data_IF_158280813511
#
_entry.id   IF_158280813511
#
_cell.length_a   1.000
_cell.length_b   1.000
_cell.length_c   1.000
_cell.angle_alpha   90.00
_cell.angle_beta   90.00
_cell.angle_gamma   90.00
#
_symmetry.space_group_name_H-M   'P 1'
#
loop_
_entity.id
_entity.type
_entity.pdbx_description
1 polymer ?
#
# COMPACT_ATOMS: atom_id res chain seq x y z
N UNK A 1 9.18 -11.70 13.34
CA UNK A 1 7.66 -12.07 13.60
C UNK A 1 7.10 -12.66 12.69
N UNK A 2 6.55 -14.17 12.35
CA UNK A 2 5.23 -14.24 11.82
C UNK A 2 4.63 -13.69 11.23
N UNK A 3 4.73 -12.97 9.95
CA UNK A 3 3.98 -12.74 9.07
C UNK A 3 2.63 -13.46 8.95
N UNK A 4 1.27 -13.43 9.24
CA UNK A 4 0.11 -14.33 9.82
C UNK A 4 -0.04 -14.92 7.96
N UNK A 5 -0.58 -16.06 7.64
CA UNK A 5 -0.92 -16.49 6.44
C UNK A 5 -1.74 -15.88 6.03
N UNK A 6 -2.92 -14.79 6.68
CA UNK A 6 -3.24 -13.69 6.02
C UNK A 6 -2.57 -13.16 4.97
N UNK A 7 -1.85 -12.57 5.53
CA UNK A 7 -0.59 -11.52 5.04
C UNK A 7 0.24 -12.13 3.67
N UNK A 8 0.26 -12.95 3.48
CA UNK A 8 0.31 -13.96 2.42
C UNK A 8 -0.54 -14.47 1.24
N UNK A 9 -1.39 -14.68 1.41
CA UNK A 9 -2.64 -14.67 0.38
C UNK A 9 -2.85 -13.73 0.35
N UNK A 10 -2.84 -12.08 1.12
CA UNK A 10 -3.14 -11.05 0.22
C UNK A 10 -2.60 -10.05 -0.54
N UNK A 11 -0.84 -10.68 0.13
CA UNK A 11 0.43 -10.10 -1.77
C UNK A 11 0.26 -11.36 -2.71
N UNK A 12 -0.28 -12.42 -2.63
CA UNK A 12 -0.23 -13.25 -3.58
C UNK A 12 -1.80 -12.90 -4.54
N UNK A 13 -2.28 -13.00 -4.06
CA UNK A 13 -3.88 -12.21 -4.41
C UNK A 13 -3.58 -10.82 -5.44
N UNK A 14 -2.76 -9.81 -4.80
CA UNK A 14 -2.47 -8.44 -5.44
C UNK A 14 -1.37 -9.01 -6.72
N UNK A 15 -0.17 -9.97 -6.34
CA UNK A 15 0.81 -10.09 -7.40
C UNK A 15 0.03 -10.55 -8.44
N UNK A 16 -0.79 -11.99 -8.18
CA UNK A 16 -1.56 -13.15 -9.05
C UNK A 16 -2.40 -11.63 -10.33
N UNK A 17 -2.91 -10.57 -9.64
CA UNK A 17 -3.95 -9.98 -10.70
C UNK A 17 -2.92 -8.59 -11.09
N UNK A 18 -1.99 -8.35 -10.14
CA UNK A 18 -1.27 -7.36 -11.45
C UNK A 18 -0.67 -8.52 -12.73
N UNK A 19 -0.07 -9.60 -12.54
CA UNK A 19 0.75 -10.12 -13.75
C UNK A 19 -0.29 -10.75 -14.55
N UNK A 20 -1.47 -11.27 -14.00
CA UNK A 20 -2.58 -11.28 -15.23
C UNK A 20 -3.35 -10.07 -15.87
N UNK A 21 -3.27 -8.72 -15.80
CA UNK A 21 -3.54 -7.18 -15.86
C UNK A 21 -2.11 -7.28 -17.05
N UNK A 22 -0.93 -7.80 -17.05
CA UNK A 22 -0.05 -7.13 -17.79
C UNK A 22 0.81 -8.41 -18.95
N UNK A 23 -0.07 -9.42 -18.22
CA UNK A 23 0.37 -10.72 -19.06
C UNK A 23 -0.02 -10.62 -20.79
N UNK A 24 -0.79 -10.10 -21.17
CA UNK A 24 -1.11 -9.48 -22.74
C UNK A 24 -0.63 -8.04 -23.26
N UNK A 25 -0.25 -7.43 -22.55
CA UNK A 25 0.21 -6.07 -22.84
C UNK A 25 1.55 -5.82 -22.88
N UNK A 26 2.02 -5.04 -23.98
CA UNK A 26 3.49 -4.57 -24.06
C UNK A 26 3.32 -3.19 -22.84
N UNK A 27 4.73 -3.67 -22.50
CA UNK A 27 5.35 -2.63 -21.37
C UNK A 27 5.02 -1.45 -21.22
N UNK A 28 5.47 -0.90 -22.64
CA UNK A 28 4.68 0.88 -22.54
C UNK A 28 3.41 0.93 -22.88
N UNK A 29 2.40 0.03 -22.54
CA UNK A 29 1.12 0.41 -22.94
C UNK A 29 0.15 -0.28 -21.65
N UNK A 30 1.67 -0.81 -20.47
CA UNK A 30 0.62 -0.78 -19.38
C UNK A 30 0.02 0.37 -18.56
N UNK A 31 -1.60 0.08 -18.18
CA UNK A 31 -1.92 0.93 -17.23
C UNK A 31 -2.32 0.25 -15.72
N UNK A 32 -1.66 0.04 -15.51
CA UNK A 32 -1.67 -1.00 -14.01
C UNK A 32 -0.74 -0.32 -13.48
N UNK A 33 -1.37 0.17 -11.93
CA UNK A 33 -0.43 0.83 -10.91
C UNK A 33 -1.14 0.42 -9.90
N UNK A 34 0.66 -0.34 -8.99
CA UNK A 34 0.32 -1.24 -7.59
C UNK A 34 0.92 -0.53 -6.81
N UNK A 35 0.51 -0.58 -5.41
CA UNK A 35 1.17 0.30 -4.33
C UNK A 35 1.10 -0.77 -3.44
N UNK A 36 1.97 -0.92 -2.26
CA UNK A 36 2.20 -1.66 -1.34
C UNK A 36 2.42 -0.64 -0.06
N UNK A 37 1.28 -0.85 0.92
CA UNK A 37 1.17 -0.03 2.04
C UNK A 37 1.90 -0.83 3.76
N UNK A 38 3.01 0.00 3.56
CA UNK A 38 4.19 -0.80 5.13
C UNK A 38 4.28 0.61 5.90
N UNK A 39 2.80 0.91 6.14
CA UNK A 39 3.29 2.23 7.02
C UNK A 39 3.15 1.40 8.69
N UNK A 40 4.82 1.61 9.45
CA UNK A 40 4.96 1.25 10.72
C UNK A 40 4.29 1.76 11.79
N UNK A 41 3.39 2.34 11.81
CA UNK A 41 2.55 2.72 12.77
C UNK A 41 1.47 1.94 13.87
N UNK A 42 0.84 2.22 14.51
CA UNK A 42 0.53 1.36 15.24
C UNK A 42 -0.67 0.02 14.67
N UNK A 43 -1.26 0.83 13.57
CA UNK A 43 -2.43 -0.19 12.64
C UNK A 43 -1.54 -0.93 12.23
N UNK A 44 0.03 -0.21 11.70
CA UNK A 44 0.64 -1.42 10.80
C UNK A 44 -0.10 -1.46 9.17
N UNK A 45 0.57 -2.18 8.38
CA UNK A 45 -0.39 -2.56 7.20
C UNK A 45 -1.89 -3.37 7.60
N UNK A 46 -2.46 -3.16 8.63
CA UNK A 46 -3.07 -4.28 8.89
C UNK A 46 -4.62 -4.24 7.55
N UNK A 47 -5.31 -4.76 7.81
CA UNK A 47 -6.77 -4.48 6.67
C UNK A 47 -7.19 -3.41 6.94
N UNK A 48 -7.25 -2.70 5.95
CA UNK A 48 -7.91 -1.44 5.53
C UNK A 48 -7.17 -0.09 6.27
N UNK A 49 -5.94 -0.08 6.85
CA UNK A 49 -5.33 0.68 7.50
C UNK A 49 -4.62 2.08 6.72
N UNK A 50 -5.01 1.67 5.14
CA UNK A 50 -4.49 2.65 4.59
C UNK A 50 -5.63 3.50 3.94
N UNK A 51 -6.91 2.89 4.22
CA UNK A 51 -8.31 3.88 4.03
C UNK A 51 -7.74 5.54 4.39
N UNK A 52 -7.89 5.65 5.94
CA UNK A 52 -7.71 7.27 6.39
C UNK A 52 -6.84 7.76 5.30
N UNK A 53 -5.47 7.44 5.49
CA UNK A 53 -4.45 7.64 4.26
C UNK A 53 -4.78 8.69 3.01
N UNK A 54 -5.67 7.91 2.35
CA UNK A 54 -6.40 7.33 0.76
C UNK A 54 -7.32 8.96 0.96
N UNK A 55 -8.21 9.37 2.26
CA UNK A 55 -9.11 9.61 2.34
C UNK A 55 -9.26 10.96 3.23
N UNK A 56 -7.85 11.45 4.13
CA UNK A 56 -7.56 12.33 4.76
C UNK A 56 -8.32 12.22 5.99
N UNK A 57 -8.43 10.59 6.64
CA UNK A 57 -10.06 10.83 7.58
C UNK A 57 -8.92 10.11 8.98
N UNK A 58 -7.67 11.09 9.03
CA UNK A 58 -6.28 10.42 9.73
C UNK A 58 -6.39 10.72 11.55
N UNK A 59 -8.01 11.38 11.82
CA UNK A 59 -8.38 11.69 13.31
C UNK A 59 -8.62 10.09 14.22
N UNK A 60 -7.87 10.01 15.37
CA UNK A 60 -8.19 8.54 15.91
C UNK A 60 -9.51 8.38 15.74
N UNK A 61 -10.56 9.11 16.01
CA UNK A 61 -12.16 8.55 16.19
C UNK A 61 -12.25 8.20 14.80
N UNK A 62 -12.11 9.15 13.79
CA UNK A 62 -12.42 8.71 12.56
C UNK A 62 -11.90 7.28 11.74
N UNK A 63 -10.40 6.85 11.71
CA UNK A 63 -9.73 5.88 11.32
C UNK A 63 -10.43 4.83 12.31
N UNK A 64 -11.08 4.50 13.63
CA UNK A 64 -11.50 3.32 14.35
C UNK A 64 -12.57 3.14 13.61
N UNK A 65 -13.45 3.89 13.47
CA UNK A 65 -14.84 3.97 12.41
C UNK A 65 -14.84 3.20 11.51
N UNK A 66 -13.75 3.50 10.67
CA UNK A 66 -13.04 3.11 9.22
C UNK A 66 -12.58 2.37 8.97
N UNK A 67 -11.88 1.20 10.16
CA UNK A 67 -10.87 -0.03 10.12
C UNK A 67 -11.24 -0.62 11.02
N UNK A 68 -11.96 -0.28 11.77
CA UNK A 68 -12.18 -0.96 13.40
C UNK A 68 -11.32 -0.14 14.82
N UNK A 69 -11.21 -0.43 15.82
CA UNK A 69 -10.65 0.20 17.16
C UNK A 69 -9.07 -1.00 16.77
N UNK A 70 -8.15 -0.42 17.17
CA UNK A 70 -7.18 -1.17 17.43
C UNK A 70 -6.88 -1.80 18.23
N UNK A 71 -6.84 -3.13 18.34
CA UNK A 71 -6.70 -3.84 19.65
C UNK A 71 -5.42 -3.94 20.17
N UNK A 72 -4.58 -3.04 20.51
CA UNK A 72 -3.50 -3.29 21.51
C UNK A 72 -3.67 -3.41 22.41
N UNK A 73 -3.13 -4.36 23.38
CA UNK A 73 -3.10 -4.33 24.80
C UNK A 73 -2.42 -3.25 25.21
N UNK A 74 -1.02 -2.46 24.72
CA UNK A 74 -0.31 -1.85 25.56
C UNK A 74 -0.33 -0.48 24.99
N UNK A 75 -1.51 0.31 26.55
CA UNK A 75 -1.46 1.75 26.00
C UNK A 75 -0.03 2.71 25.61
N UNK A 76 0.90 2.08 26.38
CA UNK A 76 2.32 2.66 26.13
C UNK A 76 3.30 2.34 25.25
N UNK A 77 2.30 2.08 24.23
CA UNK A 77 3.16 1.78 22.36
C UNK A 77 3.45 3.20 22.04
N UNK A 78 4.57 3.99 22.22
CA UNK A 78 4.76 4.75 21.48
C UNK A 78 4.26 5.21 19.56
N UNK A 79 4.51 4.23 19.31
CA UNK A 79 3.73 3.73 18.42
C UNK A 79 2.29 4.15 17.70
N UNK A 80 1.49 4.28 18.58
CA UNK A 80 -0.06 4.44 18.61
C UNK A 80 -0.48 6.01 18.34
N UNK A 81 0.32 7.06 18.51
CA UNK A 81 0.03 7.99 17.69
C UNK A 81 0.74 8.46 15.77
N UNK A 82 1.04 7.08 15.46
CA UNK A 82 1.73 7.50 14.55
C UNK A 82 0.86 8.15 13.01
N UNK A 83 -0.34 7.66 13.02
CA UNK A 83 -1.11 8.30 12.19
C UNK A 83 -1.74 10.03 12.37
N UNK A 84 -1.10 10.33 13.41
CA UNK A 84 -1.55 11.61 14.13
C UNK A 84 -0.32 12.65 14.14
N UNK A 85 1.02 12.06 13.92
CA UNK A 85 2.52 13.02 13.70
C UNK A 85 2.53 13.06 12.01
N UNK A 86 3.81 14.47 12.06
CA UNK A 86 3.77 15.23 10.75
C UNK A 86 4.52 13.95 9.69
N UNK A 87 4.63 13.07 9.86
CA UNK A 87 5.33 12.27 9.52
C UNK A 87 4.04 11.53 8.33
N UNK A 88 2.81 11.10 9.27
CA UNK A 88 1.48 10.41 8.82
C UNK A 88 0.93 11.56 7.90
N UNK A 89 1.28 12.37 8.64
CA UNK A 89 0.37 13.46 7.62
C UNK A 89 0.51 13.73 6.15
N UNK A 90 2.21 14.05 6.32
CA UNK A 90 2.98 14.39 4.79
C UNK A 90 2.87 12.81 3.99
N UNK A 91 2.90 11.66 4.49
CA UNK A 91 2.72 10.41 3.61
C UNK A 91 0.91 10.48 3.13
N UNK A 92 0.20 10.93 4.11
CA UNK A 92 -1.24 10.79 3.40
C UNK A 92 -1.85 11.80 2.70
N UNK A 93 -0.88 13.16 3.36
CA UNK A 93 -0.87 14.45 1.97
C UNK A 93 -0.76 13.89 0.38
N UNK A 94 0.19 12.85 0.48
CA UNK A 94 0.94 12.28 -0.66
C UNK A 94 0.28 11.38 -1.40
N UNK A 95 -0.34 10.80 -0.70
CA UNK A 95 -1.32 9.75 -1.09
C UNK A 95 -2.31 10.12 -1.91
N UNK A 96 -3.05 10.92 -0.80
CA UNK A 96 -4.47 11.60 -1.47
C UNK A 96 -4.32 12.55 -2.75
N UNK A 97 -3.08 13.31 -3.26
CA UNK A 97 -2.64 13.73 -4.10
C UNK A 97 -2.17 13.20 -5.20
N UNK A 98 -1.53 11.83 -5.43
CA UNK A 98 -1.35 10.53 -5.91
C UNK A 98 -2.78 10.34 -6.65
N UNK A 99 -3.74 9.92 -5.79
CA UNK A 99 -5.25 9.59 -6.31
C UNK A 99 -5.77 11.10 -7.11
N UNK A 100 -5.66 11.93 -6.00
CA UNK A 100 -6.35 12.85 -7.35
C UNK A 100 -5.64 13.24 -9.14
N UNK A 101 -4.45 12.86 -8.93
CA UNK A 101 -3.27 12.98 -10.22
C UNK A 101 -4.65 11.53 -11.11
N UNK A 102 -4.36 10.83 -10.07
CA UNK A 102 -4.99 9.55 -11.05
C UNK A 102 -6.27 9.63 -11.65
N UNK A 103 -7.04 10.09 -10.80
CA UNK A 103 -8.64 10.56 -11.30
C UNK A 103 -8.82 11.61 -12.26
N UNK A 104 -7.84 12.27 -12.54
CA UNK A 104 -7.73 13.50 -13.52
C UNK A 104 -6.94 13.06 -14.90
N UNK A 105 -5.66 12.55 -14.30
CA UNK A 105 -4.73 12.38 -15.58
C UNK A 105 -4.33 10.94 -15.85
N UNK A 106 -5.25 10.02 -15.11
CA UNK A 106 -5.11 8.37 -15.53
C UNK A 106 -3.17 7.91 -15.01
N UNK A 107 -3.08 8.95 -14.32
CA UNK A 107 -1.54 8.33 -13.70
C UNK A 107 -1.37 8.83 -12.31
N UNK A 108 -1.11 7.93 -11.48
CA UNK A 108 -0.91 8.52 -9.83
C UNK A 108 0.40 9.13 -9.85
N UNK A 109 1.31 9.30 -10.41
CA UNK A 109 2.74 9.85 -10.52
C UNK A 109 3.86 9.02 -10.47
N UNK A 110 3.81 7.65 -10.62
CA UNK A 110 5.19 6.97 -10.57
C UNK A 110 4.64 5.55 -11.98
N UNK A 111 5.79 5.31 -11.98
CA UNK A 111 5.98 4.11 -13.23
C UNK A 111 4.54 3.19 -12.96
N UNK A 112 4.40 2.79 -14.34
CA UNK A 112 3.02 1.79 -14.25
C UNK A 112 3.42 0.19 -14.29
N UNK A 113 2.93 -0.76 -13.57
CA UNK A 113 3.62 -1.76 -13.22
C UNK A 113 3.96 -2.74 -14.82
N UNK A 114 4.73 -3.26 -15.06
CA UNK A 114 4.60 -4.09 -16.16
C UNK A 114 5.63 -5.66 -16.04
N UNK A 115 5.68 -5.86 -16.66
CA UNK A 115 6.45 -7.47 -16.48
C UNK A 115 7.82 -7.13 -16.37
N UNK A 116 8.72 -6.22 -16.96
CA UNK A 116 9.97 -5.78 -17.16
C UNK A 116 10.44 -5.81 -15.38
N UNK A 117 9.94 -4.64 -15.11
CA UNK A 117 10.03 -3.47 -13.95
C UNK A 117 9.21 -4.00 -12.71
N UNK A 118 8.28 -4.91 -13.35
CA UNK A 118 7.29 -4.56 -12.09
C UNK A 118 7.36 -4.06 -10.82
N UNK A 119 7.68 -2.34 -10.88
CA UNK A 119 7.30 -1.33 -10.39
C UNK A 119 6.29 -1.19 -9.22
N UNK A 120 6.37 -0.46 -8.46
CA UNK A 120 5.15 -0.68 -7.18
C UNK A 120 5.73 1.10 -6.51
N UNK A 121 4.70 1.49 -5.79
CA UNK A 121 5.28 2.21 -5.24
C UNK A 121 5.00 1.87 -3.45
N UNK A 122 5.70 1.93 -2.51
CA UNK A 122 5.69 1.86 -1.37
C UNK A 122 5.52 3.03 -0.61
N UNK A 123 4.23 3.12 0.13
CA UNK A 123 3.92 3.62 1.14
C UNK A 123 4.54 3.69 2.52
N UNK A 124 5.28 4.02 3.04
CA UNK A 124 5.84 4.20 4.58
C UNK A 124 6.00 5.52 4.77
N UNK A 125 7.16 5.54 5.88
CA UNK A 125 7.60 6.86 5.93
C UNK A 125 8.19 7.65 5.53
N UNK A 126 9.11 7.04 4.13
CA UNK A 126 9.90 7.46 3.23
C UNK A 126 9.29 7.05 1.60
N UNK A 127 7.96 7.49 1.33
CA UNK A 127 7.28 7.00 -0.06
C UNK A 127 8.29 6.89 -0.76
N UNK A 128 8.32 5.53 -1.88
CA UNK A 128 9.35 4.91 -2.82
C UNK A 128 9.05 4.26 -4.06
N UNK A 129 9.30 4.23 -5.14
CA UNK A 129 9.19 3.39 -6.31
C UNK A 129 10.33 2.31 -5.57
N UNK A 130 9.96 0.88 -5.94
CA UNK A 130 10.15 -0.28 -5.77
C UNK A 130 10.46 -1.10 -6.71
N UNK A 131 11.20 -1.62 -7.43
CA UNK A 131 11.18 -2.42 -8.57
C UNK A 131 11.11 -4.18 -8.13
N UNK A 132 10.67 -5.42 -8.89
CA UNK A 132 10.36 -6.42 -8.64
C UNK A 132 9.46 -6.58 -6.77
N UNK A 133 8.32 -5.85 -7.13
CA UNK A 133 7.38 -5.95 -6.43
C UNK A 133 6.89 -6.95 -5.92
N UNK A 134 6.97 -7.69 -4.76
CA UNK A 134 5.83 -8.79 -4.54
C UNK A 134 6.59 -10.00 -5.17
N UNK A 135 8.19 -10.17 -4.67
CA UNK A 135 9.42 -11.00 -5.30
C UNK A 135 8.89 -12.02 -4.90
N UNK A 136 8.63 -12.36 -3.29
CA UNK A 136 8.96 -13.61 -2.77
C UNK A 136 7.56 -13.97 -2.75
N UNK A 137 6.29 -13.43 -2.96
CA UNK A 137 5.01 -13.82 -3.73
C UNK A 137 4.52 -14.93 -4.73
N UNK A 138 5.28 -13.99 -5.80
CA UNK A 138 5.43 -14.69 -7.11
C UNK A 138 6.49 -15.83 -6.87
N UNK A 139 7.45 -16.02 -6.76
CA UNK A 139 8.63 -16.52 -6.62
C UNK A 139 8.10 -18.14 -6.12
N UNK A 140 7.25 -17.83 -4.69
CA UNK A 140 6.40 -19.33 -3.93
C UNK A 140 5.73 -19.85 -4.91
N UNK A 141 4.90 -19.46 -5.68
CA UNK A 141 3.49 -19.63 -6.19
C UNK A 141 3.92 -19.68 -7.97
N UNK A 142 5.18 -19.61 -8.25
CA UNK A 142 5.34 -20.21 -9.96
C UNK A 142 5.29 -18.94 -10.70
N UNK A 143 4.48 -17.72 -9.94
CA UNK A 143 3.94 -16.87 -10.87
C UNK A 143 5.54 -15.97 -11.57
N UNK A 144 6.16 -16.35 -13.07
CA UNK A 144 7.36 -15.66 -13.19
C UNK A 144 6.98 -14.83 -14.42
#
# INVERSE_FOLDING_TARGET
RSRGLGDVYKRQTIATAAENRVLDQPAEESHTWVYDYRWPGRRGAAHCADIPMWFGTLGADTADRQVGPVTTTNPADPTAAVLEDAAGQTTADLMQSALTHFIKEGNPGWPSYNDLTRICMVWDEKPHAEMDCYKDARTTWGLS
#
